data_IF_691021735140
#
_entry.id   IF_691021735140
#
_cell.length_a   1.000
_cell.length_b   1.000
_cell.length_c   1.000
_cell.angle_alpha   90.00
_cell.angle_beta   90.00
_cell.angle_gamma   90.00
#
_symmetry.space_group_name_H-M   'P 1'
#
loop_
_entity.id
_entity.type
_entity.pdbx_description
1 polymer ?
#
# COMPACT_ATOMS: atom_id res chain seq x y z
N UNK A 1 22.26 -25.14 -21.82
CA UNK A 1 21.87 -23.57 -21.27
C UNK A 1 20.59 -22.68 -21.35
N UNK A 2 19.96 -22.69 -21.12
CA UNK A 2 18.80 -21.47 -21.12
C UNK A 2 19.24 -20.52 -21.16
N UNK A 3 18.91 -19.33 -21.31
CA UNK A 3 18.91 -17.79 -20.97
C UNK A 3 17.61 -17.74 -21.16
N UNK A 4 17.25 -16.98 -20.03
CA UNK A 4 15.79 -16.34 -19.58
C UNK A 4 15.99 -14.85 -20.31
N UNK A 5 15.43 -14.69 -21.63
CA UNK A 5 15.24 -13.04 -21.95
C UNK A 5 14.47 -12.77 -20.66
N UNK A 6 14.94 -11.47 -20.48
CA UNK A 6 14.69 -10.36 -19.43
C UNK A 6 12.96 -9.83 -20.02
N UNK A 7 12.44 -10.64 -19.99
CA UNK A 7 10.69 -9.49 -20.51
C UNK A 7 9.81 -9.91 -19.18
N UNK A 8 10.41 -9.09 -18.56
CA UNK A 8 9.43 -8.52 -17.35
C UNK A 8 9.61 -6.86 -17.60
N UNK A 9 8.08 -6.76 -18.23
CA UNK A 9 7.92 -5.47 -18.76
C UNK A 9 7.77 -4.62 -17.13
N UNK A 10 8.66 -3.99 -16.50
CA UNK A 10 8.50 -3.26 -15.72
C UNK A 10 7.02 -2.29 -15.28
N UNK A 11 6.27 -2.41 -14.84
CA UNK A 11 5.10 -1.99 -14.56
C UNK A 11 5.79 -1.43 -12.94
N UNK A 12 6.12 -0.15 -13.54
CA UNK A 12 6.89 0.53 -12.39
C UNK A 12 5.98 1.16 -11.17
N UNK A 13 5.30 0.38 -10.51
CA UNK A 13 5.73 0.49 -9.24
C UNK A 13 6.41 -0.14 -8.38
N UNK A 14 6.83 0.69 -7.17
CA UNK A 14 7.76 0.22 -6.19
C UNK A 14 7.06 -1.26 -5.99
N UNK A 15 8.14 -2.29 -6.68
CA UNK A 15 7.65 -3.57 -6.04
C UNK A 15 7.96 -3.75 -4.61
N UNK A 16 7.42 -3.82 -3.60
CA UNK A 16 7.33 -3.43 -1.95
C UNK A 16 7.49 -4.58 -1.47
N UNK A 17 7.92 -5.86 -2.16
CA UNK A 17 7.98 -7.11 -1.59
C UNK A 17 9.17 -6.98 -0.50
N UNK A 18 10.42 -6.77 -0.97
CA UNK A 18 11.53 -6.98 0.09
C UNK A 18 11.29 -5.96 1.06
N UNK A 19 10.50 -4.83 0.71
CA UNK A 19 10.40 -3.89 1.77
C UNK A 19 9.45 -4.55 2.77
N UNK A 20 8.35 -5.35 2.67
CA UNK A 20 7.36 -6.22 3.43
C UNK A 20 8.25 -7.12 4.05
N UNK A 21 9.63 -7.52 3.66
CA UNK A 21 10.05 -8.76 4.36
C UNK A 21 10.80 -8.22 5.14
N UNK A 22 12.19 -6.89 5.38
CA UNK A 22 12.68 -6.60 5.79
C UNK A 22 11.31 -5.86 7.46
N UNK A 23 10.18 -5.48 7.10
CA UNK A 23 9.11 -5.08 8.16
C UNK A 23 9.04 -5.89 9.33
N UNK A 24 8.96 -7.40 8.43
CA UNK A 24 8.35 -8.31 9.22
C UNK A 24 9.44 -9.01 9.92
N UNK A 25 10.96 -8.88 9.40
CA UNK A 25 11.93 -9.44 10.11
C UNK A 25 12.62 -9.03 10.98
N UNK A 26 12.09 -6.86 11.26
CA UNK A 26 12.67 -6.16 12.06
C UNK A 26 11.70 -5.67 13.22
N UNK A 27 11.92 -6.74 14.02
CA UNK A 27 11.49 -6.82 15.51
C UNK A 27 11.14 -5.72 16.83
N UNK A 28 12.32 -4.44 16.07
CA UNK A 28 12.16 -2.74 17.53
C UNK A 28 11.49 -2.12 16.16
N UNK A 29 10.99 -2.18 14.65
CA UNK A 29 10.43 -0.94 13.88
C UNK A 29 9.47 -0.86 14.74
N UNK A 30 9.35 0.42 14.91
CA UNK A 30 7.94 0.87 15.09
C UNK A 30 7.25 2.10 14.01
N UNK A 31 7.98 2.59 13.22
CA UNK A 31 7.34 3.81 12.72
C UNK A 31 7.88 3.50 11.06
N UNK A 32 6.91 3.61 10.36
CA UNK A 32 7.51 3.51 8.85
C UNK A 32 7.05 4.54 8.01
N UNK A 33 8.13 5.19 7.47
CA UNK A 33 7.01 6.70 6.11
C UNK A 33 7.86 5.54 4.82
N UNK A 34 6.68 5.83 4.19
CA UNK A 34 6.87 5.52 2.55
C UNK A 34 6.10 6.64 2.14
N UNK A 35 6.28 8.13 2.36
CA UNK A 35 4.98 9.17 1.52
C UNK A 35 5.96 9.28 0.89
N UNK A 36 5.50 9.87 -0.69
CA UNK A 36 5.97 10.90 -1.82
C UNK A 36 6.43 9.44 -2.81
N UNK A 37 6.26 8.21 -2.48
CA UNK A 37 7.00 6.85 -3.63
C UNK A 37 6.01 6.97 -4.33
N UNK A 38 5.94 6.05 -5.29
CA UNK A 38 5.28 5.47 -6.56
C UNK A 38 5.13 4.04 -5.94
N UNK A 39 4.07 4.00 -4.47
CA UNK A 39 3.36 2.67 -4.25
C UNK A 39 2.13 2.53 -4.66
N UNK A 40 1.78 1.30 -5.70
CA UNK A 40 0.50 1.21 -6.07
C UNK A 40 -0.32 0.61 -4.84
N UNK A 41 -1.76 0.25 -5.79
CA UNK A 41 -2.51 -0.40 -4.56
C UNK A 41 -2.47 -1.74 -4.06
N UNK A 42 -1.70 -2.38 -5.46
CA UNK A 42 -0.75 -3.63 -5.18
C UNK A 42 0.42 -3.83 -4.27
N UNK A 43 0.85 -3.31 -4.53
CA UNK A 43 2.37 -2.51 -3.60
C UNK A 43 1.67 -2.64 -2.19
N UNK A 44 0.77 -1.59 -1.87
CA UNK A 44 0.56 -1.55 -0.22
C UNK A 44 -0.08 -2.55 0.11
N UNK A 45 -1.09 -3.23 -0.94
CA UNK A 45 -1.78 -4.49 0.52
C UNK A 45 -0.83 -5.44 0.54
N UNK A 46 0.39 -5.44 -0.07
CA UNK A 46 1.68 -6.34 0.23
C UNK A 46 2.76 -6.18 1.30
N UNK A 47 2.48 -4.94 1.19
CA UNK A 47 3.34 -3.95 2.76
C UNK A 47 2.31 -3.93 3.56
N UNK A 48 0.66 -3.99 3.38
CA UNK A 48 -0.15 -4.08 4.69
C UNK A 48 0.35 -5.44 5.00
N UNK A 49 0.16 -7.06 3.46
CA UNK A 49 0.77 -8.09 4.05
C UNK A 49 2.03 -8.74 4.89
N UNK A 50 2.61 -7.78 4.94
CA UNK A 50 3.97 -8.25 5.20
C UNK A 50 3.99 -7.03 7.04
N UNK A 51 2.94 -6.60 7.24
CA UNK A 51 3.34 -5.76 7.89
C UNK A 51 2.56 -6.24 9.49
N UNK A 52 1.41 -7.03 9.06
CA UNK A 52 0.61 -8.25 9.95
C UNK A 52 2.12 -8.86 10.61
N UNK A 53 3.31 -9.23 9.94
CA UNK A 53 4.04 -10.05 10.43
C UNK A 53 5.12 -9.94 11.63
N UNK A 54 4.59 -7.65 11.41
CA UNK A 54 5.76 -7.17 12.22
C UNK A 54 5.15 -6.77 13.72
N UNK A 55 5.30 -7.47 14.77
CA UNK A 55 5.18 -7.30 16.02
C UNK A 55 5.04 -5.93 16.48
N UNK A 56 6.27 -5.47 16.01
CA UNK A 56 6.77 -3.94 16.55
C UNK A 56 6.01 -2.73 15.98
N UNK A 57 5.72 -2.95 14.70
CA UNK A 57 5.30 -1.81 13.76
C UNK A 57 3.85 -1.29 14.59
N UNK A 58 4.04 -0.02 14.74
CA UNK A 58 2.72 1.13 15.25
C UNK A 58 2.35 2.19 14.23
N UNK A 59 2.69 2.45 13.26
CA UNK A 59 2.74 3.50 12.25
C UNK A 59 3.31 3.18 10.90
N UNK A 60 2.31 3.35 10.14
CA UNK A 60 2.82 3.58 8.64
C UNK A 60 2.01 4.61 7.76
N UNK A 61 3.07 5.19 7.12
CA UNK A 61 2.53 6.24 6.09
C UNK A 61 2.65 5.59 4.61
N UNK A 62 1.78 6.10 3.63
CA UNK A 62 1.85 5.65 2.16
C UNK A 62 1.24 7.21 1.55
N UNK A 63 1.21 8.19 2.44
CA UNK A 63 0.61 9.62 2.19
C UNK A 63 1.87 9.45 0.76
N UNK A 64 0.81 10.74 -0.06
CA UNK A 64 1.25 11.11 -1.79
C UNK A 64 1.96 10.07 -2.23
N UNK A 65 1.18 8.69 -2.30
CA UNK A 65 1.63 7.50 -2.95
C UNK A 65 0.23 7.81 -4.45
N UNK A 66 0.89 6.62 -5.36
CA UNK A 66 0.06 6.36 -6.88
C UNK A 66 -1.04 4.92 -6.29
N UNK A 67 -1.82 5.24 -5.03
CA UNK A 67 -2.84 4.11 -4.75
C UNK A 67 -3.74 3.85 -5.78
N UNK A 68 -4.18 4.79 -6.28
CA UNK A 68 -5.53 4.57 -7.45
C UNK A 68 -4.75 5.02 -8.87
N UNK A 69 -3.39 4.57 -8.87
CA UNK A 69 -3.16 4.87 -10.41
C UNK A 69 -3.16 6.36 -11.36
N UNK A 70 -2.63 6.88 -12.32
CA UNK A 70 -3.26 8.01 -12.59
C UNK A 70 -3.83 7.88 -13.42
N UNK A 71 -4.41 6.68 -14.40
CA UNK A 71 -5.84 6.91 -14.85
C UNK A 71 -7.59 6.75 -14.38
N UNK A 72 -6.81 6.81 -13.24
CA UNK A 72 -8.02 6.95 -12.09
C UNK A 72 -9.08 8.04 -12.08
N UNK A 73 -8.27 9.16 -12.38
CA UNK A 73 -9.35 10.48 -12.84
C UNK A 73 -10.60 10.09 -13.37
N UNK A 74 -9.98 9.32 -14.16
CA UNK A 74 -11.52 9.07 -14.94
C UNK A 74 -12.90 8.27 -14.37
N UNK A 75 -13.64 8.45 -14.76
CA UNK A 75 -14.79 7.34 -14.10
C UNK A 75 -15.30 6.30 -15.46
N UNK A 76 -15.14 5.59 -14.97
CA UNK A 76 -14.68 4.30 -16.13
C UNK A 76 -16.68 3.75 -16.66
N UNK A 77 -17.71 4.57 -15.73
CA UNK A 77 -19.06 3.99 -16.48
C UNK A 77 -19.35 5.30 -17.30
N UNK A 78 -18.91 6.33 -16.60
CA UNK A 78 -19.44 7.50 -17.73
C UNK A 78 -18.35 8.25 -18.50
N UNK A 79 -16.77 7.79 -18.39
CA UNK A 79 -16.40 8.34 -19.25
C UNK A 79 -15.50 9.80 -18.42
N UNK A 80 -16.15 10.37 -17.60
CA UNK A 80 -16.10 11.74 -17.05
C UNK A 80 -14.82 12.23 -16.10
N UNK A 81 -14.75 12.92 -15.71
CA UNK A 81 -13.57 13.24 -14.83
C UNK A 81 -14.27 13.15 -13.27
N UNK A 82 -13.72 12.08 -12.59
CA UNK A 82 -13.98 12.10 -10.73
C UNK A 82 -14.16 13.59 -10.57
N UNK A 83 -14.89 13.78 -9.23
CA UNK A 83 -14.80 15.04 -8.44
C UNK A 83 -13.37 14.36 -7.46
N UNK A 84 -13.17 15.71 -6.68
CA UNK A 84 -12.46 15.43 -5.83
C UNK A 84 -12.94 14.97 -4.52
N UNK A 85 -14.17 15.16 -4.43
CA UNK A 85 -15.23 14.34 -3.22
C UNK A 85 -14.95 12.71 -4.24
N UNK A 86 -15.28 11.86 -5.16
CA UNK A 86 -15.25 10.86 -5.32
C UNK A 86 -13.90 10.41 -5.42
N UNK A 87 -12.56 10.81 -5.33
CA UNK A 87 -11.60 10.40 -5.42
C UNK A 87 -11.14 10.21 -3.67
N UNK A 88 -11.77 11.46 -3.13
CA UNK A 88 -11.29 11.32 -1.42
C UNK A 88 -12.46 10.01 -0.96
N UNK A 89 -13.55 9.49 -1.52
CA UNK A 89 -14.42 8.81 -1.14
C UNK A 89 -13.53 6.93 -1.79
N UNK A 90 -12.82 7.43 -2.66
CA UNK A 90 -12.40 5.89 -2.92
C UNK A 90 -11.05 5.60 -2.25
N UNK A 91 -9.92 6.57 -2.46
CA UNK A 91 -9.46 6.41 -1.18
C UNK A 91 -9.58 6.46 0.17
N UNK A 92 -10.75 6.91 0.89
CA UNK A 92 -10.98 6.07 2.27
C UNK A 92 -11.16 4.89 2.40
N UNK A 93 -12.40 4.58 0.95
CA UNK A 93 -12.29 2.86 0.76
C UNK A 93 -11.76 2.22 1.05
N UNK A 94 -10.39 2.98 -0.03
CA UNK A 94 -9.00 2.18 -0.08
C UNK A 94 -8.43 1.94 1.57
N UNK A 95 -7.87 2.74 2.21
CA UNK A 95 -7.63 3.00 3.73
C UNK A 95 -8.31 2.42 4.20
N UNK A 96 -9.90 2.21 4.55
CA UNK A 96 -10.76 1.09 5.55
C UNK A 96 -10.09 -0.47 5.03
N UNK A 97 -10.41 -0.84 3.59
CA UNK A 97 -10.13 -2.17 3.63
C UNK A 97 -8.34 -2.52 4.07
N UNK A 98 -7.77 -1.36 3.83
CA UNK A 98 -6.30 -1.37 3.84
C UNK A 98 -6.17 -1.84 5.69
N UNK A 99 -6.38 -0.72 6.16
CA UNK A 99 -6.35 -1.05 7.70
C UNK A 99 -7.46 -2.35 8.36
N UNK A 100 -8.00 -2.16 7.89
CA UNK A 100 -8.83 -3.48 8.82
C UNK A 100 -7.91 -5.19 7.99
N UNK A 101 -7.27 -5.48 7.16
CA UNK A 101 -6.29 -6.13 6.62
C UNK A 101 -5.22 -6.12 7.39
N UNK A 102 -4.84 -4.82 7.83
CA UNK A 102 -3.67 -4.76 9.20
C UNK A 102 -3.80 -4.66 10.27
N UNK A 103 -4.63 -4.63 10.67
CA UNK A 103 -5.25 -5.05 12.08
C UNK A 103 -5.93 -6.18 12.21
N UNK A 104 -6.56 -7.40 11.21
CA UNK A 104 -6.99 -8.12 11.48
C UNK A 104 -6.29 -9.33 12.81
N UNK A 105 -6.84 -9.83 13.58
CA UNK A 105 -6.62 -10.49 14.77
C UNK A 105 -5.65 -9.48 15.41
N UNK A 106 -5.13 -8.45 15.50
CA UNK A 106 -4.32 -7.63 16.49
C UNK A 106 -5.53 -7.47 17.45
N UNK A 107 -4.87 -7.36 18.99
CA UNK A 107 -5.40 -6.23 20.00
C UNK A 107 -5.43 -4.81 19.68
N UNK A 108 -6.08 -3.76 20.13
CA UNK A 108 -6.40 -2.81 19.78
C UNK A 108 -5.00 -1.94 20.41
N UNK A 109 -4.36 -2.60 21.42
CA UNK A 109 -2.57 -1.66 21.22
C UNK A 109 -2.00 -1.92 20.19
N UNK A 110 -2.12 -3.18 19.94
CA UNK A 110 -1.22 -3.48 18.73
C UNK A 110 -1.74 -2.88 16.99
N UNK A 111 -2.58 -2.30 17.16
CA UNK A 111 -3.37 -1.66 15.89
C UNK A 111 -2.04 -0.85 15.71
N UNK A 112 -1.99 -1.17 13.65
CA UNK A 112 -1.13 -0.50 13.07
C UNK A 112 -1.73 1.31 12.69
N UNK A 113 -1.36 2.25 12.91
CA UNK A 113 -2.48 3.36 12.91
C UNK A 113 -1.88 3.71 11.15
N UNK A 114 -2.57 3.56 10.24
CA UNK A 114 -2.17 3.45 8.78
C UNK A 114 -2.68 5.15 8.28
N UNK A 115 -1.72 6.02 7.91
CA UNK A 115 -1.66 7.10 7.44
C UNK A 115 -1.70 7.31 5.79
N UNK A 116 -3.05 7.41 4.56
CA UNK A 116 -2.61 7.35 3.40
C UNK A 116 -2.84 8.74 2.81
#
# INVERSE_FOLDING_TARGET
RPTPTAGAAAAAGVRAGPLGALVASHGRLRTLSLAGNRITLSGSSKLVEASKQSKSLRWLSLKNNQLLGKDYEFDNITGKRKTPQDIEKDLENIRLSLVDILNLNRAPEERIKLVI
#
